data_IF_446100501655
#
_entry.id   IF_446100501655
#
_cell.length_a   1.000
_cell.length_b   1.000
_cell.length_c   1.000
_cell.angle_alpha   90.00
_cell.angle_beta   90.00
_cell.angle_gamma   90.00
#
_symmetry.space_group_name_H-M   'P 1'
#
loop_
_entity.id
_entity.type
_entity.pdbx_description
1 polymer ?
#
# COMPACT_ATOMS: atom_id res chain seq x y z
N UNK A 1 -20.21 11.57 -19.48
CA UNK A 1 -19.10 10.57 -18.66
C UNK A 1 -19.62 9.07 -19.44
N UNK A 2 -18.83 8.37 -20.68
CA UNK A 2 -19.30 7.18 -20.82
C UNK A 2 -19.94 6.51 -19.62
N UNK A 3 -20.88 5.28 -19.69
CA UNK A 3 -20.45 4.71 -18.77
C UNK A 3 -20.05 3.08 -18.90
N UNK A 4 -19.03 2.84 -18.28
CA UNK A 4 -17.98 2.11 -18.29
C UNK A 4 -18.66 0.42 -18.57
N UNK A 5 -17.83 -0.46 -19.34
CA UNK A 5 -18.47 -1.85 -19.65
C UNK A 5 -18.24 -2.64 -18.20
N UNK A 6 -19.22 -3.87 -18.06
CA UNK A 6 -18.92 -4.44 -16.89
C UNK A 6 -17.33 -5.08 -16.54
N UNK A 7 -16.80 -5.17 -17.20
CA UNK A 7 -15.48 -5.86 -17.32
C UNK A 7 -14.43 -4.48 -17.18
N UNK A 8 -14.45 -3.88 -17.58
CA UNK A 8 -13.66 -2.32 -17.14
C UNK A 8 -14.33 -1.67 -16.32
N UNK A 9 -15.17 -1.99 -15.74
CA UNK A 9 -16.01 -1.49 -14.22
C UNK A 9 -15.46 -2.55 -13.15
N UNK A 10 -15.15 -3.89 -13.69
CA UNK A 10 -14.29 -4.89 -12.50
C UNK A 10 -12.89 -4.59 -12.12
N UNK A 11 -12.01 -4.21 -13.49
CA UNK A 11 -10.89 -3.39 -13.08
C UNK A 11 -10.70 -2.62 -12.12
N UNK A 12 -11.74 -1.25 -12.03
CA UNK A 12 -11.75 -0.14 -11.22
C UNK A 12 -12.76 -0.19 -10.54
N UNK A 13 -13.61 -1.88 -10.13
CA UNK A 13 -15.05 -1.79 -8.92
C UNK A 13 -14.47 -1.20 -7.91
N UNK A 14 -13.58 -1.00 -7.31
CA UNK A 14 -13.13 -0.09 -5.85
C UNK A 14 -13.26 1.45 -5.74
N UNK A 15 -12.90 1.87 -7.33
CA UNK A 15 -12.49 3.29 -7.23
C UNK A 15 -13.96 3.46 -7.85
N UNK A 16 -14.71 2.94 -8.73
CA UNK A 16 -15.84 3.07 -9.00
C UNK A 16 -16.87 3.20 -7.99
N UNK A 17 -17.11 2.09 -7.32
CA UNK A 17 -18.03 1.91 -5.85
C UNK A 17 -17.53 2.97 -4.84
N UNK A 18 -16.93 3.31 -4.70
CA UNK A 18 -15.90 4.34 -4.15
C UNK A 18 -17.00 5.62 -4.73
N UNK A 19 -16.69 5.81 -5.98
CA UNK A 19 -17.09 7.25 -6.67
C UNK A 19 -18.48 7.45 -6.67
N UNK A 20 -19.09 6.23 -6.96
CA UNK A 20 -20.71 6.04 -7.39
C UNK A 20 -21.30 6.32 -5.99
N UNK A 21 -20.88 5.74 -4.74
CA UNK A 21 -21.49 5.76 -3.78
C UNK A 21 -21.09 7.62 -3.33
N UNK A 22 -20.22 7.83 -3.28
CA UNK A 22 -19.97 9.29 -2.71
C UNK A 22 -20.95 10.01 -3.29
N UNK A 23 -21.01 10.29 -4.79
CA UNK A 23 -21.64 10.58 -5.89
C UNK A 23 -23.31 10.29 -5.48
N UNK A 24 -24.00 9.42 -4.93
CA UNK A 24 -25.14 9.22 -4.12
C UNK A 24 -25.41 9.67 -3.08
N UNK A 25 -24.56 10.25 -1.86
CA UNK A 25 -23.94 10.67 -1.08
C UNK A 25 -24.58 12.07 -0.89
N UNK A 26 -24.48 12.94 -2.63
CA UNK A 26 -24.61 14.45 -2.79
C UNK A 26 -23.15 15.29 -2.66
N UNK A 27 -21.73 14.31 -2.91
CA UNK A 27 -20.85 14.93 -2.80
C UNK A 27 -20.56 14.90 -4.77
N UNK A 28 -19.84 16.18 -4.86
CA UNK A 28 -18.87 16.28 -6.10
C UNK A 28 -17.69 15.86 -6.37
N UNK A 29 -17.33 14.74 -7.23
CA UNK A 29 -16.30 13.95 -6.78
C UNK A 29 -15.57 13.92 -8.32
N UNK A 30 -14.56 14.16 -8.48
CA UNK A 30 -13.36 14.18 -10.02
C UNK A 30 -12.75 12.94 -9.50
N UNK A 31 -12.70 11.89 -10.58
CA UNK A 31 -11.72 11.10 -10.06
C UNK A 31 -10.39 11.97 -11.29
N UNK A 32 -9.52 11.06 -10.67
CA UNK A 32 -7.87 11.79 -10.72
C UNK A 32 -6.93 10.52 -10.96
N UNK A 33 -7.03 9.98 -12.35
CA UNK A 33 -5.63 9.17 -12.65
C UNK A 33 -4.68 9.39 -12.20
N UNK A 34 -3.44 8.64 -11.27
CA UNK A 34 -1.96 9.12 -11.19
C UNK A 34 -1.57 7.84 -10.99
N UNK A 35 -0.52 7.59 -12.07
CA UNK A 35 0.73 6.24 -12.20
C UNK A 35 1.98 6.61 -12.56
N UNK A 36 2.46 7.76 -13.10
CA UNK A 36 4.01 8.42 -13.00
C UNK A 36 4.01 9.99 -13.04
N UNK A 37 3.06 10.63 -12.78
CA UNK A 37 3.63 12.03 -13.45
C UNK A 37 2.70 12.77 -12.02
N UNK A 38 3.00 13.74 -11.11
CA UNK A 38 2.58 14.45 -10.36
C UNK A 38 2.07 15.35 -10.34
N UNK A 39 2.20 16.36 -11.34
CA UNK A 39 1.76 17.90 -11.88
C UNK A 39 -0.35 17.21 -11.71
N UNK A 40 -0.56 16.76 -12.36
CA UNK A 40 -2.27 16.20 -12.52
C UNK A 40 -2.82 16.64 -10.99
N UNK A 41 -1.94 16.33 -9.17
CA UNK A 41 -2.42 16.65 -8.15
C UNK A 41 -2.13 17.79 -8.01
N UNK A 42 -1.13 18.48 -8.21
CA UNK A 42 -0.89 19.92 -8.07
C UNK A 42 -2.19 20.33 -9.05
N UNK A 43 -2.17 20.23 -9.77
CA UNK A 43 -3.18 21.27 -10.81
C UNK A 43 -4.37 20.89 -10.36
N UNK A 44 -5.05 19.50 -9.89
CA UNK A 44 -6.36 19.37 -9.54
C UNK A 44 -6.29 20.47 -8.05
N UNK A 45 -5.53 20.15 -7.19
CA UNK A 45 -5.20 20.93 -6.10
C UNK A 45 -5.67 22.82 -6.00
N UNK A 46 -5.14 23.28 -7.25
CA UNK A 46 -4.86 24.71 -7.61
C UNK A 46 -6.11 25.24 -8.17
N UNK A 47 -7.03 24.42 -9.09
CA UNK A 47 -7.51 24.55 -10.09
C UNK A 47 -9.20 24.70 -9.53
N UNK A 48 -9.47 23.17 -8.93
CA UNK A 48 -10.80 22.65 -8.44
C UNK A 48 -10.73 23.26 -7.27
N UNK A 49 -9.29 23.15 -6.38
CA UNK A 49 -9.44 23.37 -5.20
C UNK A 49 -10.62 22.25 -4.22
N UNK A 50 -10.15 20.74 -4.28
CA UNK A 50 -11.31 20.04 -3.28
C UNK A 50 -10.71 20.51 -1.69
N UNK A 51 -12.41 19.97 -1.36
CA UNK A 51 -12.34 20.27 0.23
C UNK A 51 -11.42 18.95 1.33
N UNK A 52 -11.55 17.68 0.06
CA UNK A 52 -10.56 16.38 0.96
C UNK A 52 -10.09 15.81 -0.38
N UNK A 53 -9.37 15.34 -0.20
CA UNK A 53 -8.76 14.16 -1.24
C UNK A 53 -8.89 12.60 -0.72
N UNK A 54 -9.97 11.80 -1.41
CA UNK A 54 -10.17 10.44 -1.17
C UNK A 54 -9.25 9.42 -1.90
N UNK A 55 -8.31 9.06 -0.94
CA UNK A 55 -6.87 8.78 -1.34
C UNK A 55 -6.87 7.30 -1.78
N UNK A 56 -6.80 6.72 -2.83
CA UNK A 56 -7.14 5.50 -3.35
C UNK A 56 -5.85 5.03 -4.08
N UNK A 57 -4.73 5.55 -3.74
CA UNK A 57 -2.98 4.96 -4.57
C UNK A 57 -2.53 3.98 -3.76
N UNK A 58 -2.50 2.79 -4.41
CA UNK A 58 -1.73 1.77 -4.09
C UNK A 58 -0.49 1.94 -4.73
N UNK A 59 0.35 2.37 -5.39
CA UNK A 59 1.73 2.34 -5.81
C UNK A 59 1.86 3.58 -6.99
N UNK A 60 2.93 4.15 -7.28
CA UNK A 60 3.60 5.12 -8.24
C UNK A 60 4.57 4.07 -9.19
N UNK A 61 4.68 4.48 -10.43
CA UNK A 61 5.87 4.30 -11.50
C UNK A 61 5.85 2.61 -10.67
N UNK A 62 4.57 2.47 -10.43
CA UNK A 62 4.50 0.61 -10.31
C UNK A 62 5.61 0.18 -8.83
N UNK A 63 5.77 0.75 -8.39
CA UNK A 63 6.26 0.58 -6.90
C UNK A 63 5.26 1.41 -5.68
N UNK A 64 5.06 -0.12 -4.83
CA UNK A 64 4.09 0.32 -3.97
C UNK A 64 4.79 1.48 -2.46
N UNK A 65 6.07 1.26 -2.91
CA UNK A 65 6.24 2.32 -2.05
C UNK A 65 6.53 3.69 -1.92
N UNK A 66 6.15 3.90 -3.21
CA UNK A 66 6.31 5.08 -3.63
C UNK A 66 4.63 6.13 -3.21
N UNK A 67 3.71 5.41 -3.05
CA UNK A 67 2.57 5.57 -2.46
C UNK A 67 2.56 6.88 -0.88
N UNK A 68 3.79 6.59 -0.26
CA UNK A 68 4.07 7.35 0.61
C UNK A 68 4.80 8.79 0.26
N UNK A 69 5.33 8.98 -0.89
CA UNK A 69 5.42 10.39 -1.61
C UNK A 69 4.97 10.93 -1.82
N UNK A 70 3.37 10.01 -2.56
CA UNK A 70 2.80 10.95 -2.98
C UNK A 70 1.34 11.67 -2.21
N UNK A 71 1.10 10.84 -0.95
CA UNK A 71 0.63 11.69 0.14
C UNK A 71 1.25 12.40 0.95
N UNK A 72 2.99 12.38 0.72
CA UNK A 72 3.73 13.68 1.30
C UNK A 72 3.63 14.64 0.51
N UNK A 73 2.81 14.87 -0.49
CA UNK A 73 2.83 15.72 -1.43
C UNK A 73 1.43 16.76 -1.18
N UNK A 74 0.53 15.68 -1.21
CA UNK A 74 -0.50 16.13 -0.25
C UNK A 74 -0.72 17.15 0.87
N UNK A 75 0.35 16.13 1.73
CA UNK A 75 0.70 17.47 2.86
C UNK A 75 1.50 19.05 2.44
N UNK A 76 2.40 18.57 1.33
CA UNK A 76 2.70 19.89 1.24
C UNK A 76 1.99 20.67 0.60
N UNK A 77 1.24 20.21 -0.16
CA UNK A 77 0.13 20.76 -0.42
C UNK A 77 -0.93 21.56 0.23
N UNK A 78 -1.14 21.08 1.58
CA UNK A 78 -2.07 21.33 2.58
C UNK A 78 -3.42 21.30 2.39
N UNK A 79 -3.77 19.95 1.27
CA UNK A 79 -5.07 19.46 1.04
C UNK A 79 -5.24 18.21 1.90
N UNK A 80 -6.52 18.26 2.49
CA UNK A 80 -7.01 17.43 3.57
C UNK A 80 -6.82 16.32 2.66
N UNK A 81 -6.75 14.96 3.14
CA UNK A 81 -6.97 13.65 2.70
C UNK A 81 -6.89 12.26 3.36
N UNK A 82 -7.45 11.38 3.20
CA UNK A 82 -8.07 10.35 3.82
C UNK A 82 -7.27 9.37 3.80
N UNK A 83 -6.71 8.80 4.93
CA UNK A 83 -5.86 7.37 5.06
C UNK A 83 -4.70 7.93 5.83
N UNK A 84 -3.67 6.55 5.92
CA UNK A 84 -2.49 6.89 6.38
C UNK A 84 -1.42 8.22 6.16
N UNK A 85 -1.17 8.78 6.80
CA UNK A 85 0.19 9.73 6.48
C UNK A 85 1.51 8.97 6.05
N UNK A 86 2.42 10.02 5.59
CA UNK A 86 3.36 9.57 5.10
C UNK A 86 4.26 8.93 6.03
N UNK A 87 4.04 9.00 7.39
CA UNK A 87 5.05 8.37 8.44
C UNK A 87 4.26 6.92 8.99
N UNK A 88 2.89 7.12 8.46
CA UNK A 88 2.37 5.87 9.33
C UNK A 88 2.84 4.54 7.87
N UNK A 89 2.76 4.90 6.66
CA UNK A 89 2.41 4.34 5.16
C UNK A 89 4.22 3.89 5.46
N UNK A 90 5.35 4.81 5.57
CA UNK A 90 6.34 4.21 5.72
C UNK A 90 6.64 3.33 6.96
N UNK A 91 5.96 3.62 8.15
CA UNK A 91 6.06 2.24 9.30
C UNK A 91 5.13 0.79 8.79
N UNK A 92 4.43 1.19 7.99
CA UNK A 92 3.46 -0.14 8.36
C UNK A 92 4.13 -0.75 6.77
N UNK A 93 4.32 -0.52 5.39
CA UNK A 93 4.55 -1.19 4.09
C UNK A 93 5.71 -2.50 4.69
N UNK A 94 6.78 -1.72 5.27
CA UNK A 94 7.73 -2.90 5.63
C UNK A 94 7.73 -4.04 7.01
N UNK A 95 7.19 -5.23 6.43
CA UNK A 95 6.53 -6.10 7.35
C UNK A 95 7.93 -6.28 9.06
N UNK A 96 8.81 -5.98 8.15
CA UNK A 96 10.18 -6.02 9.52
C UNK A 96 10.13 -4.70 10.27
N UNK A 97 10.17 -3.35 9.78
CA UNK A 97 9.95 -1.81 10.85
C UNK A 97 8.50 -2.39 11.38
N UNK A 98 7.66 -2.57 10.75
CA UNK A 98 6.35 -2.69 11.47
C UNK A 98 6.58 -3.38 12.83
N UNK A 99 6.96 -5.08 12.59
CA UNK A 99 7.06 -6.45 13.67
C UNK A 99 8.57 -5.69 14.86
N UNK A 100 9.21 -4.71 14.21
CA UNK A 100 9.84 -3.67 15.14
C UNK A 100 9.56 -3.25 16.22
N UNK A 101 8.86 -2.08 15.88
CA UNK A 101 8.25 -0.99 16.17
C UNK A 101 6.84 -1.78 17.07
N UNK A 102 6.04 -2.95 16.85
CA UNK A 102 5.07 -2.96 17.30
C UNK A 102 5.73 -4.27 18.86
N UNK A 103 6.90 -5.11 18.61
CA UNK A 103 7.76 -5.46 19.71
C UNK A 103 8.15 -4.71 20.33
N UNK A 104 8.81 -3.33 20.10
CA UNK A 104 9.42 -2.38 21.18
C UNK A 104 8.14 -1.90 22.05
N UNK A 105 7.15 -1.59 21.57
CA UNK A 105 5.90 -1.41 22.63
C UNK A 105 5.27 -2.95 23.14
N UNK A 106 6.08 -4.18 23.35
CA UNK A 106 5.46 -5.40 24.08
C UNK A 106 4.18 -5.89 22.65
N UNK A 107 3.90 -5.54 21.98
CA UNK A 107 2.56 -5.98 20.91
C UNK A 107 3.37 -7.08 20.50
N UNK A 108 2.65 -8.58 20.85
CA UNK A 108 3.03 -9.66 20.14
C UNK A 108 3.15 -9.84 18.47
N UNK A 109 4.13 -10.18 18.23
CA UNK A 109 4.41 -10.49 16.71
C UNK A 109 5.27 -11.73 16.65
N UNK A 110 4.92 -12.43 15.52
CA UNK A 110 5.74 -13.90 14.43
C UNK A 110 7.13 -13.42 15.19
N UNK A 111 8.07 -14.03 15.20
CA UNK A 111 9.68 -14.11 15.59
C UNK A 111 9.69 -14.20 13.76
N UNK A 112 10.55 -13.56 13.19
CA UNK A 112 11.26 -13.59 12.62
C UNK A 112 12.87 -12.90 11.81
N UNK A 113 12.79 -13.39 10.40
CA UNK A 113 14.05 -12.92 9.86
C UNK A 113 13.87 -11.98 8.73
N UNK A 114 15.17 -11.08 8.15
CA UNK A 114 15.28 -10.58 6.95
C UNK A 114 15.73 -11.47 6.45
N UNK A 115 16.10 -11.70 4.81
CA UNK A 115 17.15 -12.41 3.95
C UNK A 115 17.58 -11.50 2.98
N UNK A 116 18.70 -10.62 3.21
CA UNK A 116 18.54 -10.51 1.75
C UNK A 116 19.21 -10.96 0.93
N UNK A 117 18.78 -10.81 -0.86
CA UNK A 117 18.97 -11.15 -2.08
C UNK A 117 20.67 -11.39 -1.90
N UNK A 118 20.69 -12.76 -2.74
CA UNK A 118 22.32 -12.63 -2.91
C UNK A 118 23.18 -13.25 -1.92
N UNK A 119 22.46 -13.05 -0.77
CA UNK A 119 23.22 -13.09 1.16
C UNK A 119 23.25 -14.58 1.25
N UNK A 120 24.04 -15.42 1.72
CA UNK A 120 23.92 -17.09 2.11
C UNK A 120 22.54 -16.80 3.15
N UNK A 121 21.85 -17.58 2.88
CA UNK A 121 20.78 -17.74 4.32
C UNK A 121 21.39 -18.85 5.41
N UNK A 122 21.05 -18.38 6.87
CA UNK A 122 21.33 -18.61 7.81
C UNK A 122 19.92 -18.70 8.64
N UNK A 123 19.54 -19.82 8.98
CA UNK A 123 18.34 -19.23 10.28
C UNK A 123 18.74 -19.44 11.11
N UNK A 124 18.23 -17.92 12.12
CA UNK A 124 18.33 -17.62 13.65
C UNK A 124 17.67 -19.06 14.44
N UNK A 125 18.59 -20.13 15.27
CA UNK A 125 17.74 -21.12 16.14
C UNK A 125 16.03 -20.90 16.96
N UNK A 126 16.01 -19.36 17.06
CA UNK A 126 14.67 -18.99 17.59
C UNK A 126 13.65 -19.11 16.61
N UNK A 127 14.30 -19.37 15.24
CA UNK A 127 12.92 -19.24 14.44
C UNK A 127 12.96 -21.44 13.93
N UNK A 128 11.48 -21.69 14.75
CA UNK A 128 11.40 -23.36 14.93
C UNK A 128 10.47 -23.23 13.47
N UNK A 129 10.65 -24.54 12.58
CA UNK A 129 9.90 -25.27 11.89
C UNK A 129 8.46 -25.51 12.25
N UNK A 130 7.10 -25.11 11.39
CA UNK A 130 7.06 -24.77 9.98
C UNK A 130 7.13 -23.54 9.70
N UNK A 131 7.76 -22.70 9.11
CA UNK A 131 8.05 -21.27 8.97
C UNK A 131 7.05 -20.98 7.61
N UNK A 132 6.88 -19.61 7.25
CA UNK A 132 6.54 -19.18 6.31
C UNK A 132 7.41 -17.99 5.83
N UNK A 133 7.95 -18.02 4.56
CA UNK A 133 8.85 -17.06 3.69
C UNK A 133 7.94 -16.60 3.29
N UNK A 134 7.83 -15.07 3.02
CA UNK A 134 7.39 -14.37 2.14
C UNK A 134 8.15 -12.68 1.75
N UNK A 135 7.77 -12.43 0.92
CA UNK A 135 8.20 -10.91 0.44
C UNK A 135 7.93 -10.03 1.26
N UNK A 136 9.32 -9.06 1.96
CA UNK A 136 9.47 -7.94 2.98
C UNK A 136 8.15 -6.92 2.98
N UNK A 137 7.98 -6.12 1.13
CA UNK A 137 7.53 -5.16 1.20
C UNK A 137 6.01 -5.85 -0.04
N UNK A 138 5.81 -7.11 -0.47
CA UNK A 138 4.69 -7.42 -0.82
C UNK A 138 3.21 -7.24 -0.04
N UNK A 139 1.96 -7.07 -0.63
CA UNK A 139 1.11 -7.07 -0.10
C UNK A 139 0.08 -8.18 -0.61
N UNK A 140 -1.23 -7.96 -0.59
CA UNK A 140 -2.11 -8.95 -1.01
C UNK A 140 -2.18 -10.13 -1.12
N UNK A 141 -1.04 -11.32 -0.47
CA UNK A 141 -0.31 -12.54 -0.54
C UNK A 141 -0.33 -12.49 -1.89
N UNK A 142 0.44 -11.26 -2.53
CA UNK A 142 1.58 -11.63 -3.61
C UNK A 142 2.65 -12.40 -3.21
N UNK A 143 3.29 -13.47 -4.03
CA UNK A 143 4.38 -13.99 -4.13
C UNK A 143 4.02 -14.85 -2.58
N UNK A 144 2.92 -15.30 -2.38
CA UNK A 144 2.68 -16.54 -1.46
C UNK A 144 2.46 -17.86 -1.68
N UNK A 145 2.79 -18.74 -1.76
CA UNK A 145 1.92 -19.93 -2.56
C UNK A 145 2.71 -20.99 -1.47
N UNK A 146 1.72 -22.28 -1.39
CA UNK A 146 1.88 -23.65 -0.52
C UNK A 146 3.58 -23.79 -0.43
N UNK A 147 4.43 -23.21 -1.82
CA UNK A 147 5.75 -23.69 -1.32
C UNK A 147 6.37 -22.60 -0.53
N UNK A 148 5.78 -21.49 0.21
CA UNK A 148 6.31 -20.33 1.18
C UNK A 148 6.00 -21.13 2.25
N UNK A 149 5.72 -22.15 2.56
CA UNK A 149 5.78 -23.14 3.83
C UNK A 149 7.02 -24.08 4.00
N UNK A 150 8.27 -23.69 4.50
CA UNK A 150 9.60 -24.16 5.05
C UNK A 150 9.35 -25.33 6.23
N UNK A 151 9.72 -26.50 6.17
CA UNK A 151 10.13 -27.50 7.27
C UNK A 151 11.63 -27.79 7.59
N UNK A 152 12.09 -27.33 6.39
CA UNK A 152 14.14 -27.45 6.71
C UNK A 152 14.81 -26.82 5.92
N UNK A 153 15.72 -26.62 6.22
CA UNK A 153 16.84 -25.16 6.02
C UNK A 153 17.21 -25.06 4.07
N UNK A 154 16.77 -26.29 3.91
CA UNK A 154 17.23 -26.40 2.25
C UNK A 154 16.37 -25.84 1.15
N UNK A 155 14.58 -25.61 1.79
CA UNK A 155 13.88 -25.32 1.74
C UNK A 155 13.81 -23.89 1.68
#
# INVERSE_FOLDING_TARGET
MAELSEEEAYVWKTEYDVSKTLKSNGHEVRMLGVQTELAPIRDAVEEWKPDIVFNMLEEFHGESLYAQNVVALLELLRVPYTGCNPRGLMLARGKDLSKKLLKYHRVPVPAFAVFPIGKKVRRPGRLKFPLIVKSLWEDASLGIAQASIVDTDEK
#
